data_IF_927387177158
#
_entry.id   IF_927387177158
#
_cell.length_a   1.000
_cell.length_b   1.000
_cell.length_c   1.000
_cell.angle_alpha   90.00
_cell.angle_beta   90.00
_cell.angle_gamma   90.00
#
_symmetry.space_group_name_H-M   'P 1'
#
loop_
_entity.id
_entity.type
_entity.pdbx_description
1 polymer ?
#
# COMPACT_ATOMS: atom_id res chain seq x y z
N UNK A 1 22.95 9.10 -5.11
CA UNK A 1 21.96 9.47 -4.29
C UNK A 1 21.26 10.88 -4.15
N UNK A 2 20.19 11.13 -4.75
CA UNK A 2 19.85 12.61 -4.91
C UNK A 2 18.53 13.14 -4.72
N UNK A 3 18.01 14.28 -4.17
CA UNK A 3 17.10 14.81 -3.81
C UNK A 3 16.12 14.93 -4.81
N UNK A 4 16.77 15.10 -6.27
CA UNK A 4 15.61 14.37 -7.06
C UNK A 4 15.15 13.14 -7.42
N UNK A 5 15.60 11.99 -6.94
CA UNK A 5 15.26 10.71 -7.08
C UNK A 5 14.17 10.71 -5.46
N UNK A 6 14.44 11.62 -4.61
CA UNK A 6 13.66 11.53 -3.47
C UNK A 6 12.28 12.14 -3.79
N UNK A 7 12.28 13.22 -4.55
CA UNK A 7 10.95 13.94 -4.73
C UNK A 7 10.25 13.00 -5.57
N UNK A 8 11.41 12.51 -7.13
CA UNK A 8 10.35 11.37 -8.14
C UNK A 8 10.07 10.25 -6.99
N UNK A 9 10.38 9.91 -5.90
CA UNK A 9 9.74 8.19 -5.18
C UNK A 9 8.22 9.42 -4.23
N UNK A 10 8.35 10.79 -4.16
CA UNK A 10 7.39 10.55 -3.36
C UNK A 10 6.26 10.95 -4.09
N UNK A 11 6.30 11.41 -5.37
CA UNK A 11 5.33 12.04 -6.30
C UNK A 11 4.70 10.53 -6.82
N UNK A 12 5.65 9.66 -7.09
CA UNK A 12 5.12 7.85 -7.34
C UNK A 12 4.45 7.31 -6.11
N UNK A 13 4.68 7.74 -4.62
CA UNK A 13 4.24 7.19 -3.35
C UNK A 13 2.65 8.16 -3.34
N UNK A 14 2.41 9.47 -4.09
CA UNK A 14 1.31 10.00 -4.08
C UNK A 14 1.45 11.40 -3.11
N UNK A 15 2.25 11.46 -2.60
CA UNK A 15 2.29 12.39 -1.72
C UNK A 15 1.54 13.95 -2.45
N UNK A 16 0.74 14.60 -1.50
CA UNK A 16 0.29 15.71 -1.65
C UNK A 16 1.07 16.77 -1.82
N UNK A 17 0.75 17.46 -2.66
CA UNK A 17 2.06 18.61 -2.54
C UNK A 17 3.74 18.01 -3.34
N UNK A 18 3.81 16.97 -4.10
CA UNK A 18 5.07 16.34 -4.91
C UNK A 18 5.41 17.10 -5.86
N UNK A 19 4.81 17.88 -6.77
CA UNK A 19 5.27 18.72 -7.66
C UNK A 19 5.89 19.99 -7.04
N UNK A 20 5.54 20.58 -5.98
CA UNK A 20 5.84 21.98 -5.22
C UNK A 20 7.30 21.40 -4.50
N UNK A 21 7.91 20.44 -4.53
CA UNK A 21 9.04 20.05 -3.93
C UNK A 21 10.26 20.25 -5.24
N UNK A 22 10.95 21.29 -4.30
CA UNK A 22 12.25 21.48 -5.24
C UNK A 22 13.46 20.45 -5.15
N UNK A 23 13.73 19.65 -5.73
CA UNK A 23 15.13 18.43 -5.84
C UNK A 23 16.41 19.64 -4.80
N UNK A 24 16.74 20.20 -5.53
CA UNK A 24 17.86 21.27 -5.26
C UNK A 24 18.06 21.41 -3.72
N UNK A 25 16.83 22.17 -2.87
CA UNK A 25 16.72 21.79 -1.94
C UNK A 25 16.36 20.73 -0.62
N UNK A 26 16.63 19.49 -1.46
CA UNK A 26 16.87 18.22 -0.95
C UNK A 26 17.85 17.64 -0.94
N UNK A 27 18.71 18.44 -1.72
CA UNK A 27 20.52 17.66 -1.78
C UNK A 27 21.16 17.71 -0.54
N UNK A 28 21.48 18.47 0.21
CA UNK A 28 22.22 18.50 1.47
C UNK A 28 21.89 17.38 2.56
N UNK A 29 20.39 16.77 2.46
CA UNK A 29 20.90 15.62 3.44
C UNK A 29 21.24 14.34 2.77
N UNK A 30 21.36 14.23 1.64
CA UNK A 30 22.38 13.14 0.78
C UNK A 30 23.96 14.02 1.06
N UNK A 31 24.49 14.44 1.65
CA UNK A 31 25.74 15.36 1.71
C UNK A 31 26.29 14.92 3.31
N UNK A 32 25.51 14.19 3.71
CA UNK A 32 25.60 14.02 5.33
C UNK A 32 25.93 12.36 5.69
N UNK A 33 27.31 11.36 6.04
CA UNK A 33 27.31 10.25 5.54
C UNK A 33 26.71 9.63 6.81
N UNK A 34 25.64 10.12 7.47
CA UNK A 34 24.91 9.65 8.62
C UNK A 34 23.86 9.30 7.99
N UNK A 35 23.29 10.16 7.45
CA UNK A 35 21.73 10.34 7.11
C UNK A 35 21.85 9.42 5.50
N UNK A 36 22.54 9.30 5.24
CA UNK A 36 22.73 8.79 3.44
C UNK A 36 22.44 7.21 3.58
N UNK A 37 22.47 6.35 4.78
CA UNK A 37 22.00 4.99 4.23
C UNK A 37 20.81 4.74 4.90
N UNK A 38 19.92 5.62 5.63
CA UNK A 38 18.54 6.03 5.59
C UNK A 38 17.91 6.23 4.25
N UNK A 39 18.62 7.08 3.60
CA UNK A 39 17.80 8.08 2.72
C UNK A 39 17.98 6.69 1.38
N UNK A 40 19.31 6.22 0.99
CA UNK A 40 19.63 4.94 0.21
C UNK A 40 18.48 3.84 0.31
N UNK A 41 17.84 3.60 1.88
CA UNK A 41 16.98 2.43 1.88
C UNK A 41 15.70 2.77 1.26
N UNK A 42 15.38 4.33 1.84
CA UNK A 42 13.98 4.73 1.42
C UNK A 42 13.87 4.49 0.21
N UNK A 43 14.85 5.10 -1.01
CA UNK A 43 14.56 5.60 -2.11
C UNK A 43 14.95 4.03 -2.97
N UNK A 44 15.12 3.28 -2.15
CA UNK A 44 15.44 2.00 -2.70
C UNK A 44 14.44 0.40 -2.36
N UNK A 45 14.01 0.96 -1.43
CA UNK A 45 13.04 -0.02 -0.28
C UNK A 45 11.41 0.59 -0.45
N UNK A 46 10.70 1.35 -0.59
CA UNK A 46 10.10 2.18 -0.46
C UNK A 46 9.22 2.22 -1.85
N UNK A 47 7.86 1.08 -2.09
CA UNK A 47 7.32 1.30 -3.05
C UNK A 47 5.66 1.90 -2.84
N UNK A 48 5.18 2.24 -4.03
CA UNK A 48 3.39 2.31 -3.79
C UNK A 48 2.62 1.38 -3.00
N UNK A 49 3.34 0.11 -3.18
CA UNK A 49 2.36 -1.23 -2.42
C UNK A 49 2.74 -1.04 -0.61
N UNK A 50 3.71 -0.24 -0.39
CA UNK A 50 3.94 -0.17 1.41
C UNK A 50 2.97 0.85 1.69
N UNK A 51 2.37 1.95 0.81
CA UNK A 51 2.34 3.23 1.85
C UNK A 51 0.90 3.09 1.42
N UNK A 52 -0.18 3.05 2.13
CA UNK A 52 -1.52 3.22 2.56
C UNK A 52 -2.09 4.69 2.44
N UNK A 53 -3.03 4.57 1.06
CA UNK A 53 -3.86 5.30 0.15
C UNK A 53 -4.81 5.88 1.79
N UNK A 54 -5.08 7.69 1.43
CA UNK A 54 -6.20 8.38 2.17
C UNK A 54 -7.02 7.36 2.20
N UNK A 55 -7.39 6.90 0.84
CA UNK A 55 -9.20 5.91 0.53
C UNK A 55 -9.03 4.70 1.70
N UNK A 56 -7.76 4.33 1.70
CA UNK A 56 -7.65 2.35 2.18
C UNK A 56 -7.33 3.04 3.88
N UNK A 57 -6.98 4.26 4.61
CA UNK A 57 -7.16 4.57 5.66
C UNK A 57 -8.45 5.00 5.90
N UNK A 58 -9.08 5.43 5.15
CA UNK A 58 -10.78 5.83 5.67
C UNK A 58 -11.55 4.23 5.65
N UNK A 59 -11.16 3.57 4.89
CA UNK A 59 -12.16 2.27 4.88
C UNK A 59 -11.42 1.11 5.86
N UNK A 60 -10.39 1.58 6.69
CA UNK A 60 -9.91 0.97 7.74
C UNK A 60 -10.42 1.50 9.14
N UNK A 61 -10.73 2.56 8.68
CA UNK A 61 -11.02 3.77 9.84
C UNK A 61 -13.01 3.16 9.87
N UNK A 62 -13.21 3.56 9.17
CA UNK A 62 -14.80 2.72 9.06
C UNK A 62 -15.24 1.61 9.25
N UNK A 63 -14.11 0.29 9.10
CA UNK A 63 -14.21 -0.83 10.25
C UNK A 63 -13.96 -0.88 11.05
N UNK A 64 -13.11 -0.01 11.68
CA UNK A 64 -12.63 0.22 13.00
C UNK A 64 -13.76 0.61 13.71
N UNK A 65 -15.01 1.69 13.51
CA UNK A 65 -15.88 2.53 13.78
C UNK A 65 -17.25 1.10 13.80
N UNK A 66 -17.39 0.34 12.67
CA UNK A 66 -18.30 -0.11 13.01
C UNK A 66 -18.27 -1.67 13.87
N UNK A 67 -17.00 -1.57 13.98
CA UNK A 67 -16.96 -2.53 14.92
C UNK A 67 -16.71 -4.43 14.14
N UNK A 68 -16.54 -3.83 12.80
CA UNK A 68 -16.53 -5.14 11.82
C UNK A 68 -14.59 -5.67 11.76
N UNK A 69 -13.54 -4.98 12.36
CA UNK A 69 -12.58 -5.26 12.17
C UNK A 69 -11.84 -6.25 12.65
N UNK A 70 -11.63 -6.85 11.86
CA UNK A 70 -10.97 -8.93 12.16
C UNK A 70 -9.43 -8.26 12.84
N UNK A 71 -9.57 -9.39 13.91
CA UNK A 71 -7.68 -8.67 14.16
C UNK A 71 -7.45 -10.32 15.11
N UNK A 72 -6.34 -11.04 14.83
CA UNK A 72 -5.93 -12.30 15.75
C UNK A 72 -6.40 -13.26 15.09
N UNK A 73 -6.91 -14.35 16.15
CA UNK A 73 -7.90 -15.80 15.81
C UNK A 73 -8.88 -15.30 14.82
N UNK A 74 -9.42 -14.68 15.20
CA UNK A 74 -10.53 -14.24 14.42
C UNK A 74 -10.34 -13.97 12.82
N UNK A 75 -9.13 -13.58 12.67
CA UNK A 75 -8.94 -12.90 11.33
C UNK A 75 -8.21 -14.40 10.91
N UNK A 76 -7.50 -14.82 11.50
CA UNK A 76 -6.98 -16.55 11.41
C UNK A 76 -7.99 -17.55 10.68
N UNK A 77 -9.31 -17.51 11.72
CA UNK A 77 -10.01 -17.85 11.17
C UNK A 77 -10.85 -17.96 10.05
N UNK A 78 -11.20 -16.80 9.38
CA UNK A 78 -11.89 -15.98 8.50
C UNK A 78 -10.96 -16.51 7.10
N UNK A 79 -9.59 -16.34 7.74
CA UNK A 79 -8.12 -16.46 6.13
C UNK A 79 -8.83 -18.06 5.65
N UNK A 80 -8.58 -18.88 6.92
CA UNK A 80 -9.08 -20.62 6.79
C UNK A 80 -10.03 -20.93 5.86
N UNK A 81 -11.10 -20.16 6.79
CA UNK A 81 -12.55 -20.45 6.05
C UNK A 81 -12.40 -20.44 4.48
N UNK A 82 -11.94 -18.82 4.05
CA UNK A 82 -12.10 -18.69 2.86
C UNK A 82 -11.04 -19.35 1.82
N UNK A 83 -9.95 -19.71 2.26
CA UNK A 83 -9.12 -20.97 1.76
C UNK A 83 -9.29 -21.87 1.34
N UNK A 84 -10.62 -22.83 2.56
CA UNK A 84 -11.02 -24.00 2.04
C UNK A 84 -12.14 -23.85 0.81
N UNK A 85 -12.79 -22.80 0.81
CA UNK A 85 -13.40 -22.47 -0.14
C UNK A 85 -13.03 -22.51 -1.61
N UNK A 86 -11.80 -21.90 -1.94
CA UNK A 86 -11.15 -21.36 -2.92
C UNK A 86 -10.63 -22.74 -3.83
N UNK A 87 -10.62 -23.96 -2.90
CA UNK A 87 -9.96 -24.85 -3.68
C UNK A 87 -10.89 -25.74 -4.52
N UNK A 88 -12.87 -25.06 -4.15
CA UNK A 88 -13.95 -25.70 -4.82
C UNK A 88 -14.40 -24.56 -5.83
N UNK A 89 -14.15 -24.81 -7.40
CA UNK A 89 -14.18 -23.24 -8.03
C UNK A 89 -15.54 -23.37 -8.21
N UNK A 90 -16.38 -23.87 -7.72
CA UNK A 90 -18.28 -24.08 -8.35
C UNK A 90 -18.41 -23.15 -7.20
N UNK A 91 -17.90 -22.47 -6.13
CA UNK A 91 -18.75 -21.37 -5.26
C UNK A 91 -18.05 -20.08 -4.75
N UNK A 92 -17.45 -19.86 -5.99
CA UNK A 92 -17.16 -18.34 -5.95
C UNK A 92 -18.43 -17.24 -6.13
N UNK A 93 -19.28 -17.78 -6.76
CA UNK A 93 -20.47 -17.41 -7.53
C UNK A 93 -21.59 -16.79 -6.75
N UNK A 94 -21.18 -17.59 -5.42
CA UNK A 94 -22.80 -17.58 -4.21
C UNK A 94 -22.04 -17.03 -3.07
N UNK A 95 -20.90 -16.44 -2.63
CA UNK A 95 -20.31 -16.02 -1.68
C UNK A 95 -20.45 -14.22 -1.89
N UNK A 96 -19.47 -14.58 -3.29
CA UNK A 96 -19.57 -12.74 -3.80
C UNK A 96 -20.99 -12.19 -4.75
N UNK A 97 -22.11 -12.07 -3.73
CA UNK A 97 -23.06 -11.86 -4.65
C UNK A 97 -23.09 -10.19 -5.39
N UNK A 98 -22.40 -10.42 -6.32
CA UNK A 98 -22.42 -9.70 -7.73
C UNK A 98 -21.86 -7.94 -7.25
N UNK A 99 -21.05 -8.28 -6.25
CA UNK A 99 -19.69 -7.45 -5.96
C UNK A 99 -18.54 -7.59 -6.93
N UNK A 100 -18.04 -6.64 -7.70
CA UNK A 100 -17.28 -6.86 -8.68
C UNK A 100 -15.66 -7.81 -8.26
N UNK A 101 -15.26 -8.96 -8.70
CA UNK A 101 -14.53 -9.51 -8.72
C UNK A 101 -13.04 -9.04 -8.58
N UNK A 102 -12.08 -9.35 -7.65
CA UNK A 102 -10.53 -9.09 -7.89
C UNK A 102 -10.22 -9.29 -8.98
N UNK A 103 -10.20 -9.61 -9.77
CA UNK A 103 -9.74 -10.38 -11.11
C UNK A 103 -9.12 -8.96 -12.63
N UNK A 104 -9.28 -7.80 -12.02
CA UNK A 104 -8.41 -6.72 -12.82
C UNK A 104 -7.34 -6.01 -12.30
N UNK A 105 -6.64 -6.65 -10.78
CA UNK A 105 -6.00 -6.13 -10.51
C UNK A 105 -4.38 -7.01 -10.85
N UNK A 106 -4.45 -8.07 -12.24
CA UNK A 106 -3.53 -8.60 -12.78
C UNK A 106 -3.57 -8.47 -14.07
N UNK A 107 -3.42 -7.59 -15.03
CA UNK A 107 -2.59 -7.68 -16.06
C UNK A 107 -2.92 -6.54 -16.97
N UNK A 108 -2.62 -5.16 -16.98
CA UNK A 108 -2.15 -4.39 -17.98
C UNK A 108 -0.71 -4.55 -18.67
N UNK A 109 -0.57 -5.30 -19.47
CA UNK A 109 -0.16 -4.86 -21.22
C UNK A 109 -0.66 -4.28 -22.13
#
# INVERSE_FOLDING_TARGET
>A
MSGARLCALLGELGFEGAEALDPDSFEWPFQYDDARPILDWICSSLRPSNVLSLSELSQYEQFLQEGKLLEGEDLDFAYDSISAFAARRDNQEAVFGAEEGLKDIRCGT
#
